data_IF_733073150360
#
_entry.id   IF_733073150360
#
_cell.length_a   1.000
_cell.length_b   1.000
_cell.length_c   1.000
_cell.angle_alpha   90.00
_cell.angle_beta   90.00
_cell.angle_gamma   90.00
#
_symmetry.space_group_name_H-M   'P 1'
#
loop_
_entity.id
_entity.type
_entity.pdbx_description
1 polymer ?
#
# COMPACT_ATOMS: atom_id res chain seq x y z
N UNK A 1 12.64 30.10 -2.23
CA UNK A 1 12.45 28.93 -1.53
C UNK A 1 10.94 29.13 -1.04
N UNK A 2 9.99 27.94 -1.43
CA UNK A 2 8.53 28.02 -0.41
C UNK A 2 9.03 28.27 1.15
N UNK A 3 7.75 29.15 1.92
CA UNK A 3 8.02 29.07 3.21
C UNK A 3 7.88 27.60 4.00
N UNK A 4 8.66 27.78 5.37
CA UNK A 4 9.09 26.58 5.82
C UNK A 4 7.93 26.45 6.52
N UNK A 5 7.51 25.18 6.60
CA UNK A 5 6.27 24.32 7.11
C UNK A 5 6.44 23.75 7.78
N UNK A 6 5.64 23.01 8.70
CA UNK A 6 5.77 21.48 9.84
C UNK A 6 4.36 20.15 8.42
N UNK A 7 5.01 19.30 8.53
CA UNK A 7 4.22 18.30 7.94
C UNK A 7 4.33 17.26 9.14
N UNK A 8 3.06 16.25 8.55
CA UNK A 8 3.05 14.84 10.08
C UNK A 8 2.63 13.64 9.33
N UNK A 9 3.13 12.52 9.68
CA UNK A 9 2.90 11.28 9.81
C UNK A 9 1.89 11.16 10.99
N UNK A 10 0.53 11.10 10.87
CA UNK A 10 0.15 10.09 11.55
C UNK A 10 -0.55 8.49 11.54
N UNK A 11 -0.72 8.11 12.40
CA UNK A 11 -0.75 6.60 12.81
C UNK A 11 0.02 5.58 13.99
N UNK A 12 -0.47 5.01 13.99
CA UNK A 12 -0.21 3.74 14.59
C UNK A 12 -0.44 1.99 14.32
N UNK A 13 0.41 1.09 14.93
CA UNK A 13 1.63 0.97 16.16
C UNK A 13 2.91 0.75 15.24
N UNK A 14 3.81 0.28 16.21
CA UNK A 14 5.61 0.38 15.61
C UNK A 14 5.95 0.33 14.60
N UNK A 15 5.16 -0.09 13.56
CA UNK A 15 5.35 0.04 11.76
C UNK A 15 5.85 1.34 11.42
N UNK A 16 5.03 2.24 12.03
CA UNK A 16 5.38 3.82 11.67
C UNK A 16 6.71 4.64 12.48
N UNK A 17 7.11 4.34 13.15
CA UNK A 17 8.20 4.45 14.28
C UNK A 17 9.63 4.12 12.86
N UNK A 18 9.51 3.23 12.29
CA UNK A 18 10.38 2.86 10.73
C UNK A 18 9.90 3.25 9.47
N UNK A 19 8.98 3.72 9.25
CA UNK A 19 8.93 4.81 8.19
C UNK A 19 9.74 5.25 7.67
N UNK A 20 9.82 4.97 6.28
CA UNK A 20 11.12 5.74 5.76
C UNK A 20 10.52 6.95 4.94
N UNK A 21 9.35 7.60 5.39
CA UNK A 21 8.50 8.54 4.63
C UNK A 21 9.26 9.73 5.37
N UNK A 22 9.88 10.02 6.63
CA UNK A 22 10.28 11.50 6.95
C UNK A 22 12.14 11.50 6.23
N UNK A 23 12.76 10.19 6.17
CA UNK A 23 13.72 10.13 5.01
C UNK A 23 13.62 10.69 3.69
N UNK A 24 12.64 10.31 3.16
CA UNK A 24 12.00 11.05 1.71
C UNK A 24 11.65 12.41 1.78
N UNK A 25 10.57 12.96 2.94
CA UNK A 25 10.22 14.34 2.95
C UNK A 25 11.13 15.65 3.19
N UNK A 26 12.08 14.82 4.02
CA UNK A 26 13.02 15.62 4.68
C UNK A 26 14.11 16.00 3.80
N UNK A 27 14.27 14.78 2.93
CA UNK A 27 15.90 15.43 1.74
C UNK A 27 15.14 16.23 0.78
N UNK A 28 13.75 16.23 0.44
CA UNK A 28 12.84 16.91 -0.50
C UNK A 28 12.80 18.20 0.01
N UNK A 29 12.82 18.27 1.25
CA UNK A 29 12.60 19.93 1.88
C UNK A 29 13.93 20.59 2.01
N UNK A 30 15.39 19.69 1.94
CA UNK A 30 16.27 20.28 2.29
C UNK A 30 16.68 20.52 0.64
N UNK A 31 16.55 19.38 -0.22
CA UNK A 31 16.64 20.05 -1.94
C UNK A 31 16.28 21.04 -2.23
N UNK A 32 14.97 21.26 -1.65
CA UNK A 32 14.29 22.70 -2.34
C UNK A 32 15.04 23.91 -1.21
N UNK A 33 15.84 23.76 -0.46
CA UNK A 33 15.81 24.84 -0.27
C UNK A 33 15.28 25.00 1.58
N UNK A 34 14.70 24.81 2.14
CA UNK A 34 13.17 25.00 3.22
C UNK A 34 13.68 24.70 4.52
N UNK A 35 13.54 25.10 5.36
CA UNK A 35 13.66 24.87 6.86
C UNK A 35 12.28 23.79 7.21
N UNK A 36 11.64 23.50 6.22
CA UNK A 36 10.05 22.50 6.15
C UNK A 36 10.57 21.12 7.19
N UNK A 37 9.64 20.45 8.26
CA UNK A 37 10.31 19.42 8.84
C UNK A 37 9.06 18.54 8.59
N UNK A 38 9.12 17.16 8.48
CA UNK A 38 8.61 16.15 8.60
C UNK A 38 8.52 15.11 9.86
N UNK A 39 7.70 14.61 10.40
CA UNK A 39 8.02 14.11 11.78
C UNK A 39 7.08 13.19 11.86
N UNK A 40 6.96 11.97 12.64
CA UNK A 40 5.90 11.02 12.72
C UNK A 40 5.25 11.73 13.84
N UNK A 41 3.72 11.66 14.04
CA UNK A 41 2.76 11.80 15.17
C UNK A 41 2.31 10.45 15.37
N UNK A 42 2.32 9.33 16.35
CA UNK A 42 1.99 8.51 16.89
C UNK A 42 0.43 8.19 17.77
N UNK A 43 -0.32 8.00 16.90
CA UNK A 43 -2.41 8.10 17.38
C UNK A 43 -2.56 7.15 16.96
N UNK A 44 -3.39 6.41 17.55
CA UNK A 44 -4.46 5.23 17.09
C UNK A 44 -5.42 5.85 16.76
N UNK A 45 -5.59 6.94 16.98
CA UNK A 45 -7.43 7.81 16.91
C UNK A 45 -7.24 9.16 16.49
N UNK A 46 -8.20 9.59 15.88
CA UNK A 46 -8.26 10.71 15.40
C UNK A 46 -8.42 11.87 16.97
N UNK A 47 -7.86 12.78 17.17
CA UNK A 47 -7.76 13.74 18.30
C UNK A 47 -7.98 15.20 18.40
N UNK A 48 -7.97 15.66 18.83
CA UNK A 48 -8.52 17.20 19.21
C UNK A 48 -7.31 17.76 18.77
N UNK A 49 -6.00 17.38 19.31
CA UNK A 49 -4.53 17.88 19.47
C UNK A 49 -4.49 17.58 17.93
N UNK A 50 -4.37 16.76 17.46
CA UNK A 50 -4.16 16.17 15.98
C UNK A 50 -4.87 17.31 15.32
N UNK A 51 -5.94 17.38 15.48
CA UNK A 51 -6.99 18.12 14.59
C UNK A 51 -6.65 19.74 14.08
N UNK A 52 -6.13 20.48 15.77
CA UNK A 52 -5.83 21.42 16.11
C UNK A 52 -3.84 22.07 15.09
N UNK A 53 -3.51 21.09 15.58
CA UNK A 53 -1.76 20.88 14.39
C UNK A 53 -2.00 20.59 12.90
N UNK A 54 -3.24 19.75 12.46
CA UNK A 54 -3.50 20.03 11.28
C UNK A 54 -3.96 21.65 10.67
N UNK A 55 -4.80 22.05 11.33
CA UNK A 55 -5.23 23.35 11.14
C UNK A 55 -4.59 24.77 11.44
N UNK A 56 -3.64 24.93 12.22
CA UNK A 56 -2.47 25.70 12.28
C UNK A 56 -1.95 26.01 11.12
N UNK A 57 -1.52 27.45 11.13
CA UNK A 57 -1.05 27.76 10.01
C UNK A 57 0.57 27.31 9.33
N UNK A 58 1.05 26.77 10.49
CA UNK A 58 2.69 26.14 10.77
C UNK A 58 2.65 24.84 10.14
N UNK A 59 1.35 24.00 9.84
CA UNK A 59 1.27 22.72 9.32
C UNK A 59 1.18 23.58 8.14
N UNK A 60 1.88 22.38 7.16
CA UNK A 60 1.70 22.44 5.49
C UNK A 60 0.78 21.69 5.04
N UNK A 61 0.59 20.15 5.93
CA UNK A 61 -0.25 19.07 5.11
C UNK A 61 -0.31 17.87 6.25
N UNK A 62 -0.62 16.92 6.05
CA UNK A 62 -0.19 15.47 6.55
C UNK A 62 -0.33 14.32 5.83
N UNK A 63 0.65 13.31 6.08
CA UNK A 63 -0.20 11.85 5.64
C UNK A 63 -0.75 11.13 6.79
N UNK A 64 -1.82 9.95 6.15
CA UNK A 64 -2.42 9.16 7.44
C UNK A 64 -1.91 7.95 6.91
N UNK A 65 -1.65 7.32 7.80
CA UNK A 65 -1.51 5.80 7.55
C UNK A 65 -2.31 5.13 8.77
N UNK A 66 -2.63 3.40 8.65
CA UNK A 66 -3.34 2.78 9.65
C UNK A 66 -3.05 3.45 11.24
N UNK A 67 -4.35 3.43 11.57
CA UNK A 67 -5.33 2.82 11.56
C UNK A 67 -6.45 4.00 10.81
N UNK A 68 -5.89 4.89 10.63
CA UNK A 68 -6.57 6.54 10.70
C UNK A 68 -7.48 6.55 9.49
N UNK A 69 -6.51 5.96 8.12
CA UNK A 69 -7.10 6.41 6.72
C UNK A 69 -8.27 6.78 6.75
N UNK A 70 -9.36 6.23 7.42
CA UNK A 70 -11.37 5.80 7.12
C UNK A 70 -11.03 6.80 8.12
N UNK A 71 -11.06 6.80 9.55
CA UNK A 71 -11.20 7.51 10.79
C UNK A 71 -10.81 9.41 10.78
N UNK A 72 -10.03 9.65 9.54
CA UNK A 72 -9.93 11.20 9.15
C UNK A 72 -11.05 11.73 8.57
N UNK A 73 -11.67 10.71 7.82
CA UNK A 73 -12.59 11.45 6.78
C UNK A 73 -13.73 12.72 7.32
N UNK A 74 -14.26 12.13 8.61
CA UNK A 74 -15.28 13.01 8.68
C UNK A 74 -15.14 14.54 9.52
N UNK A 75 -13.56 14.32 9.27
CA UNK A 75 -12.88 16.17 9.77
C UNK A 75 -12.33 16.55 9.03
N UNK A 76 -11.92 16.28 7.59
CA UNK A 76 -11.80 17.11 6.40
C UNK A 76 -13.07 18.02 5.74
N UNK A 77 -12.43 18.80 5.11
CA UNK A 77 -13.61 19.74 4.41
C UNK A 77 -14.03 19.30 3.13
N UNK A 78 -13.22 18.26 2.59
CA UNK A 78 -13.29 17.89 1.09
C UNK A 78 -12.54 16.67 0.74
N UNK A 79 -13.32 15.78 0.17
CA UNK A 79 -12.32 14.65 -0.48
C UNK A 79 -12.53 14.40 -2.26
N UNK A 80 -11.19 14.43 -2.30
CA UNK A 80 -10.64 14.31 -3.77
C UNK A 80 -11.31 13.04 -4.48
N UNK A 81 -11.75 13.16 -5.97
CA UNK A 81 -12.19 11.66 -6.29
C UNK A 81 -11.93 10.44 -6.08
N UNK A 82 -10.38 10.38 -6.12
CA UNK A 82 -9.82 8.99 -5.86
C UNK A 82 -10.65 8.37 -4.36
N UNK A 83 -10.42 9.35 -3.41
CA UNK A 83 -10.61 8.55 -2.16
C UNK A 83 -12.05 9.10 -1.57
N UNK A 84 -12.53 9.42 -2.05
CA UNK A 84 -13.95 9.32 -2.06
C UNK A 84 -14.36 7.71 -2.82
N UNK A 85 -14.02 7.69 -4.06
CA UNK A 85 -14.16 6.22 -4.45
C UNK A 85 -13.36 5.17 -3.57
N UNK A 86 -12.97 5.03 -2.90
CA UNK A 86 -11.70 3.86 -2.04
C UNK A 86 -12.17 4.06 -0.42
N UNK A 87 -13.04 5.13 0.02
CA UNK A 87 -13.52 5.88 1.42
C UNK A 87 -11.92 5.78 1.87
N UNK A 88 -10.98 5.68 1.68
CA UNK A 88 -9.54 5.80 2.41
C UNK A 88 -8.83 7.68 1.91
N UNK A 89 -8.26 8.18 2.88
CA UNK A 89 -7.42 9.27 3.08
C UNK A 89 -6.00 8.72 3.55
N UNK A 90 -4.87 8.96 2.79
CA UNK A 90 -3.63 8.82 3.19
C UNK A 90 -2.83 10.33 2.97
N UNK A 91 -3.32 11.41 2.35
CA UNK A 91 -2.71 12.51 2.17
C UNK A 91 -3.97 13.53 2.42
N UNK A 92 -3.63 14.43 3.65
CA UNK A 92 -4.16 16.18 3.80
C UNK A 92 -3.40 16.91 3.03
N UNK A 93 -4.42 17.76 2.34
CA UNK A 93 -3.39 19.12 1.55
C UNK A 93 -4.17 20.51 1.73
N UNK A 94 -3.51 20.98 2.30
CA UNK A 94 -4.41 22.33 2.80
C UNK A 94 -4.42 23.02 1.23
N UNK A 95 -5.77 23.68 1.29
CA UNK A 95 -5.57 24.01 0.00
C UNK A 95 -6.51 25.61 -0.14
N UNK A 96 -5.85 26.33 -0.51
CA UNK A 96 -6.36 28.03 -0.63
C UNK A 96 -7.60 27.91 -1.25
N UNK A 97 -8.69 29.07 -0.49
CA UNK A 97 -10.11 29.20 -1.42
C UNK A 97 -9.90 30.82 -1.74
N UNK A 98 -10.60 31.14 -3.02
CA UNK A 98 -10.59 32.42 -3.48
C UNK A 98 -11.17 33.63 -2.16
N UNK A 99 -11.81 32.66 -1.38
CA UNK A 99 -12.51 33.57 -0.42
C UNK A 99 -11.37 33.63 1.03
N UNK A 100 -9.74 33.45 0.60
CA UNK A 100 -8.77 33.75 1.76
C UNK A 100 -9.17 32.62 2.92
N UNK A 101 -9.88 31.28 2.89
CA UNK A 101 -9.55 30.52 3.76
C UNK A 101 -9.44 29.60 3.05
N UNK A 102 -8.95 28.75 4.19
CA UNK A 102 -7.81 27.45 3.80
C UNK A 102 -8.74 25.83 4.22
N UNK A 103 -8.87 24.89 2.68
CA UNK A 103 -9.59 24.00 3.15
C UNK A 103 -8.60 22.37 3.30
N UNK A 104 -9.38 21.85 4.02
CA UNK A 104 -8.41 20.33 3.95
C UNK A 104 -9.19 19.65 3.19
N UNK A 105 -7.84 19.31 1.97
CA UNK A 105 -8.50 18.25 1.43
C UNK A 105 -8.12 16.39 1.11
N UNK A 106 -8.60 15.94 1.47
CA UNK A 106 -7.99 14.27 1.67
C UNK A 106 -8.31 13.78 0.45
N UNK A 107 -6.91 13.10 -0.27
CA UNK A 107 -6.38 12.75 -1.10
C UNK A 107 -6.00 11.41 -0.91
N UNK A 108 -5.88 10.15 -1.88
CA UNK A 108 -5.69 8.57 -1.69
C UNK A 108 -4.28 8.93 -2.55
N UNK A 109 -3.06 8.60 -2.32
CA UNK A 109 -2.28 8.64 -3.47
C UNK A 109 -1.75 7.21 -3.13
N UNK A 110 -2.52 5.54 -2.69
CA UNK A 110 -2.43 4.49 -2.15
C UNK A 110 -2.44 3.84 -3.81
N UNK A 111 -3.52 4.23 -4.62
CA UNK A 111 -4.26 3.70 -5.51
C UNK A 111 -3.42 4.43 -6.47
N UNK A 112 -3.63 5.64 -7.68
CA UNK A 112 -3.01 6.02 -8.87
C UNK A 112 -1.44 6.43 -8.27
N UNK A 113 -0.85 6.66 -7.20
CA UNK A 113 0.63 6.80 -7.55
C UNK A 113 1.53 5.57 -6.88
N UNK A 114 0.76 5.29 -5.94
CA UNK A 114 1.35 3.80 -5.07
C UNK A 114 1.31 2.53 -5.93
N UNK A 115 0.67 1.92 -6.01
CA UNK A 115 -0.26 0.92 -6.38
C UNK A 115 0.20 0.59 -8.18
N UNK A 116 -0.53 1.34 -9.00
CA UNK A 116 -0.62 1.56 -10.16
C UNK A 116 0.88 1.84 -10.42
N UNK A 117 1.96 2.40 -9.98
CA UNK A 117 3.34 2.55 -10.55
C UNK A 117 4.32 1.15 -10.15
N UNK A 118 3.78 0.84 -9.06
CA UNK A 118 4.83 -0.22 -7.93
C UNK A 118 4.04 -1.73 -9.13
N UNK A 119 2.78 -2.23 -10.00
CA UNK A 119 2.24 -2.83 -10.48
C UNK A 119 2.79 -2.81 -11.90
N UNK A 120 3.04 -1.63 -12.04
CA UNK A 120 3.68 -1.41 -13.77
C UNK A 120 5.02 -1.14 -14.10
N UNK A 121 5.78 -0.93 -12.50
CA UNK A 121 7.46 -1.35 -12.24
C UNK A 121 7.48 -2.82 -12.77
N UNK A 122 6.79 -3.52 -12.40
CA UNK A 122 6.90 -4.96 -12.08
C UNK A 122 6.43 -5.57 -13.41
N UNK A 123 5.47 -4.73 -14.66
CA UNK A 123 5.42 -5.26 -15.54
C UNK A 123 6.46 -5.21 -16.86
N UNK A 124 6.71 -6.21 -17.83
CA UNK A 124 8.14 -6.07 -18.58
C UNK A 124 7.55 -5.18 -20.15
N UNK A 125 6.77 -4.82 -19.88
CA UNK A 125 6.38 -3.82 -21.22
C UNK A 125 6.73 -2.56 -20.61
N UNK A 126 7.65 -1.80 -21.31
CA UNK A 126 7.64 -0.18 -21.07
C UNK A 126 5.89 0.80 -21.55
N UNK A 127 5.06 -0.09 -21.92
CA UNK A 127 4.27 0.67 -22.36
C UNK A 127 2.84 0.80 -21.90
N UNK A 128 2.85 0.05 -20.55
CA UNK A 128 1.72 0.36 -19.67
C UNK A 128 1.80 1.57 -19.04
N UNK A 129 0.46 2.24 -19.54
CA UNK A 129 -0.02 3.76 -19.62
C UNK A 129 0.03 3.84 -18.49
N UNK A 130 -0.40 5.49 -17.87
CA UNK A 130 -0.20 6.01 -16.36
C UNK A 130 -1.41 5.86 -16.17
N UNK A 131 -2.64 6.10 -17.08
CA UNK A 131 -3.82 6.95 -16.71
C UNK A 131 -4.86 5.81 -17.28
N UNK A 132 -4.72 4.64 -17.06
CA UNK A 132 -5.40 3.36 -16.96
C UNK A 132 -6.17 3.62 -19.08
N UNK A 133 -5.26 3.86 -19.61
CA UNK A 133 -5.71 3.78 -20.97
C UNK A 133 -5.77 2.35 -21.27
N UNK A 134 -5.05 1.55 -21.05
CA UNK A 134 -4.69 0.09 -21.46
C UNK A 134 -5.17 -0.67 -20.68
N UNK A 135 -6.13 -2.04 -20.76
CA UNK A 135 -6.40 -2.93 -19.84
C UNK A 135 -5.99 -4.15 -20.76
N UNK A 136 -6.16 -5.46 -20.27
CA UNK A 136 -6.04 -6.36 -20.77
C UNK A 136 -6.79 -6.84 -21.46
N UNK A 137 -6.88 -7.48 -22.88
CA UNK A 137 -7.76 -7.89 -23.76
C UNK A 137 -8.84 -8.91 -22.73
N UNK A 138 -10.05 -8.86 -23.00
CA UNK A 138 -11.02 -10.00 -22.28
C UNK A 138 -10.85 -11.01 -23.75
N UNK A 139 -10.57 -11.97 -23.00
CA UNK A 139 -10.79 -13.43 -23.86
C UNK A 139 -12.41 -14.61 -23.45
N UNK A 140 -12.76 -14.23 -23.89
CA UNK A 140 -14.29 -15.22 -23.71
C UNK A 140 -13.93 -16.96 -22.85
N UNK A 141 -13.20 -17.39 -23.98
CA UNK A 141 -12.14 -18.58 -24.16
C UNK A 141 -11.71 -19.17 -22.55
N UNK A 142 -10.95 -18.22 -22.59
CA UNK A 142 -9.84 -18.46 -21.27
C UNK A 142 -10.11 -18.07 -19.65
N UNK A 143 -11.76 -17.37 -19.65
CA UNK A 143 -11.90 -16.89 -18.43
C UNK A 143 -11.53 -15.70 -18.35
N UNK A 144 -12.67 -14.64 -17.28
CA UNK A 144 -11.97 -13.75 -17.04
C UNK A 144 -10.56 -13.61 -16.41
N UNK A 145 -9.86 -12.51 -17.13
CA UNK A 145 -9.00 -11.80 -16.11
C UNK A 145 -8.43 -10.88 -14.41
N UNK A 146 -8.19 -11.36 -13.79
CA UNK A 146 -8.55 -11.10 -12.50
C UNK A 146 -7.28 -10.74 -11.00
N UNK A 147 -7.95 -9.70 -10.08
CA UNK A 147 -7.10 -9.32 -9.43
C UNK A 147 -7.38 -10.10 -8.00
N UNK A 148 -6.38 -10.46 -7.39
CA UNK A 148 -6.21 -11.01 -5.96
C UNK A 148 -5.93 -9.72 -5.14
N UNK A 149 -7.11 -9.58 -3.67
CA UNK A 149 -6.25 -8.56 -3.04
C UNK A 149 -5.89 -9.33 -1.74
N UNK A 150 -5.62 -9.32 -0.64
CA UNK A 150 -5.33 -10.35 0.35
C UNK A 150 -5.60 -9.44 1.66
N UNK A 151 -6.12 -8.91 2.40
CA UNK A 151 -6.86 -7.95 3.51
C UNK A 151 -7.68 -7.42 3.51
N UNK A 152 -8.30 -6.71 4.51
CA UNK A 152 -9.73 -5.92 4.66
C UNK A 152 -10.19 -4.56 4.92
N UNK A 153 -8.91 -3.85 4.76
CA UNK A 153 -8.57 -2.37 4.72
C UNK A 153 -8.85 -1.35 3.96
N UNK A 154 -8.35 -0.27 4.30
CA UNK A 154 -8.23 1.07 3.71
C UNK A 154 -7.26 0.77 2.65
N UNK A 155 -6.33 0.12 2.39
CA UNK A 155 -5.42 -0.36 1.49
C UNK A 155 -5.78 -1.64 0.96
N UNK A 156 -6.27 -2.02 1.21
CA UNK A 156 -7.51 -3.60 0.36
C UNK A 156 -7.98 -2.27 -0.61
N UNK A 157 -8.97 -1.30 -0.37
CA UNK A 157 -9.60 -0.98 -1.18
C UNK A 157 -9.03 -0.17 -2.16
N UNK A 158 -8.13 0.56 -2.10
CA UNK A 158 -7.07 1.03 -3.15
C UNK A 158 -6.38 0.15 -4.07
N UNK A 159 -5.87 -1.19 -3.03
CA UNK A 159 -5.39 -2.04 -3.80
C UNK A 159 -6.39 -2.38 -5.38
N UNK A 160 -7.89 -2.91 -4.71
CA UNK A 160 -9.05 -3.37 -5.79
C UNK A 160 -9.21 -2.36 -6.93
N UNK A 161 -8.72 -1.08 -6.47
CA UNK A 161 -9.59 0.22 -7.46
C UNK A 161 -8.24 0.48 -8.22
N UNK A 162 -7.20 0.43 -8.07
CA UNK A 162 -5.62 -0.41 -8.39
C UNK A 162 -5.86 -1.30 -9.62
N UNK A 163 -6.07 -2.42 -9.41
CA UNK A 163 -6.21 -3.52 -10.37
C UNK A 163 -7.77 -3.25 -11.00
N UNK A 164 -8.64 -2.92 -10.59
CA UNK A 164 -9.69 -2.54 -11.71
C UNK A 164 -9.40 -1.15 -13.01
N UNK A 165 -8.56 -0.67 -12.64
CA UNK A 165 -8.02 0.34 -13.54
C UNK A 165 -6.83 0.03 -14.42
N UNK A 166 -6.16 -1.65 -14.07
CA UNK A 166 -5.70 -2.12 -15.22
C UNK A 166 -6.60 -3.23 -16.37
N UNK A 167 -7.96 -3.22 -16.04
CA UNK A 167 -9.18 -4.20 -16.18
C UNK A 167 -9.20 -5.63 -15.65
N UNK A 168 -8.65 -5.86 -14.68
CA UNK A 168 -8.81 -6.92 -13.77
C UNK A 168 -10.22 -6.98 -13.17
N UNK A 169 -11.07 -7.57 -13.63
CA UNK A 169 -12.19 -7.82 -13.29
C UNK A 169 -12.99 -9.77 -13.17
N UNK A 170 -13.61 -10.35 -11.68
CA UNK A 170 -13.82 -9.69 -10.49
C UNK A 170 -12.26 -9.59 -9.61
N UNK A 171 -12.56 -9.27 -8.79
CA UNK A 171 -11.37 -8.70 -7.63
C UNK A 171 -12.08 -9.89 -6.58
N UNK A 172 -10.84 -10.84 -6.74
CA UNK A 172 -10.76 -12.00 -5.40
C UNK A 172 -10.50 -11.24 -4.44
N UNK A 173 -11.07 -11.86 -3.15
CA UNK A 173 -10.30 -11.45 -1.74
C UNK A 173 -10.62 -12.26 -0.63
N UNK A 174 -9.50 -12.04 -0.15
CA UNK A 174 -8.95 -13.21 0.97
C UNK A 174 -9.03 -12.18 2.18
N UNK A 175 -9.66 -12.85 3.11
CA UNK A 175 -9.80 -11.83 4.88
C UNK A 175 -10.76 -12.96 5.43
N UNK A 176 -9.78 -13.12 6.92
CA UNK A 176 -10.17 -13.46 7.73
C UNK A 176 -11.56 -13.06 8.62
N UNK A 177 -11.90 -11.87 8.93
CA UNK A 177 -12.71 -11.02 8.62
C UNK A 177 -14.25 -11.07 8.09
N UNK A 178 -15.65 -11.24 8.33
CA UNK A 178 -16.54 -11.87 7.38
C UNK A 178 -16.80 -10.36 7.36
N UNK A 179 -16.93 -9.41 8.28
CA UNK A 179 -17.68 -7.89 8.80
C UNK A 179 -16.13 -7.13 7.62
N UNK A 180 -14.95 -7.24 7.79
CA UNK A 180 -14.03 -6.72 7.09
C UNK A 180 -14.38 -6.49 5.74
N UNK A 181 -14.95 -7.73 5.31
CA UNK A 181 -14.96 -8.15 3.80
C UNK A 181 -16.22 -7.41 3.37
N UNK A 182 -17.32 -7.59 3.70
CA UNK A 182 -18.31 -7.05 3.73
C UNK A 182 -18.23 -5.16 3.62
N UNK A 183 -17.38 -5.18 4.95
CA UNK A 183 -17.42 -3.29 5.03
C UNK A 183 -16.61 -3.19 3.50
N UNK A 184 -15.74 -3.79 3.29
CA UNK A 184 -14.86 -3.96 1.92
C UNK A 184 -16.35 -3.19 0.63
N UNK A 185 -16.31 -4.36 0.11
CA UNK A 185 -18.00 -4.66 -0.89
C UNK A 185 -18.97 -3.43 -0.41
N UNK A 186 -19.49 -2.91 0.92
CA UNK A 186 -20.45 -1.68 0.52
C UNK A 186 -19.46 -0.60 0.35
N UNK A 187 -18.16 -0.35 0.87
CA UNK A 187 -17.52 1.10 0.64
C UNK A 187 -17.67 0.58 -1.42
N UNK A 188 -17.11 -0.38 -1.70
CA UNK A 188 -16.70 -0.61 -3.17
C UNK A 188 -17.52 -1.29 -3.62
N UNK A 189 -19.04 -0.54 -3.93
CA UNK A 189 -20.50 -1.40 -4.42
C UNK A 189 -19.96 -1.34 -6.40
N UNK A 190 -19.50 -0.90 -7.16
CA UNK A 190 -19.30 -0.33 -7.96
C UNK A 190 -18.41 -1.74 -8.44
N UNK A 191 -17.78 -2.06 -7.61
CA UNK A 191 -16.63 -3.32 -8.21
C UNK A 191 -16.88 -4.52 -7.58
N UNK A 192 -17.43 -5.48 -7.89
CA UNK A 192 -17.30 -7.37 -8.39
C UNK A 192 -16.27 -7.81 -7.35
N UNK A 193 -16.65 -8.20 -5.65
CA UNK A 193 -15.79 -9.14 -5.44
C UNK A 193 -16.08 -10.22 -5.20
N UNK A 194 -15.18 -11.60 -5.35
CA UNK A 194 -15.48 -12.49 -4.90
C UNK A 194 -14.61 -13.07 -3.66
N UNK A 195 -15.39 -13.29 -2.39
CA UNK A 195 -14.47 -13.65 -1.47
C UNK A 195 -14.24 -15.06 -1.41
N UNK A 196 -12.58 -15.97 -1.02
CA UNK A 196 -12.33 -17.01 -1.01
C UNK A 196 -11.93 -17.06 0.64
N UNK A 197 -12.54 -18.09 1.27
CA UNK A 197 -12.67 -18.20 2.40
C UNK A 197 -11.69 -19.82 2.78
N UNK A 198 -11.62 -20.70 1.72
CA UNK A 198 -10.74 -21.60 2.13
C UNK A 198 -10.03 -22.01 0.42
N UNK A 199 -9.09 -22.89 0.58
CA UNK A 199 -8.68 -23.66 -0.56
C UNK A 199 -10.03 -24.49 -1.21
N UNK A 200 -10.74 -24.83 -0.11
CA UNK A 200 -12.02 -25.42 -1.45
C UNK A 200 -12.62 -24.04 -2.14
N UNK A 201 -12.63 -23.12 -2.18
CA UNK A 201 -13.00 -21.73 -3.36
C UNK A 201 -12.25 -21.69 -4.06
N UNK A 202 -11.20 -21.76 -3.77
CA UNK A 202 -9.83 -21.27 -4.42
C UNK A 202 -9.94 -22.89 -5.77
N UNK A 203 -10.03 -24.10 -5.53
CA UNK A 203 -10.93 -25.07 -6.26
C UNK A 203 -12.02 -24.85 -7.03
N UNK A 204 -12.92 -24.50 -6.34
CA UNK A 204 -14.39 -24.51 -7.27
C UNK A 204 -14.29 -23.16 -7.99
N UNK A 205 -13.44 -21.95 -8.03
CA UNK A 205 -13.62 -20.48 -8.76
C UNK A 205 -12.23 -20.45 -9.61
N UNK A 206 -11.14 -21.02 -9.05
CA UNK A 206 -9.82 -20.86 -10.33
C UNK A 206 -9.24 -21.90 -10.92
N UNK A 207 -9.87 -23.22 -10.21
CA UNK A 207 -8.91 -24.41 -11.30
C UNK A 207 -10.26 -24.93 -12.23
N UNK A 208 -9.61 -24.90 -13.07
CA UNK A 208 -10.53 -25.68 -14.14
C UNK A 208 -10.32 -25.02 -15.43
N UNK A 209 -10.85 -25.74 -16.81
CA UNK A 209 -10.95 -25.32 -18.01
C UNK A 209 -11.95 -23.69 -18.32
N UNK A 210 -11.64 -22.60 -18.58
CA UNK A 210 -12.42 -21.24 -18.52
C UNK A 210 -12.84 -20.96 -17.06
N UNK A 211 -11.95 -20.86 -16.16
CA UNK A 211 -11.94 -20.20 -15.31
C UNK A 211 -11.23 -18.92 -15.03
N UNK A 212 -11.56 -17.62 -13.72
CA UNK A 212 -10.96 -17.00 -13.74
C UNK A 212 -9.68 -16.91 -13.35
N UNK A 213 -8.39 -16.17 -13.88
CA UNK A 213 -7.35 -16.38 -13.94
C UNK A 213 -6.71 -14.90 -13.27
N UNK A 214 -6.07 -15.55 -12.19
CA UNK A 214 -5.24 -14.10 -11.24
C UNK A 214 -4.10 -13.61 -12.13
N UNK A 215 -3.89 -12.60 -12.47
CA UNK A 215 -2.84 -11.93 -12.85
C UNK A 215 -1.95 -11.47 -12.07
N UNK A 216 -2.45 -10.77 -11.01
CA UNK A 216 -2.04 -9.96 -10.18
C UNK A 216 -2.68 -10.02 -8.83
N UNK A 217 -1.77 -10.20 -8.07
CA UNK A 217 -2.07 -9.91 -6.45
C UNK A 217 -1.60 -8.69 -5.44
N UNK A 218 -2.07 -8.33 -4.25
CA UNK A 218 -1.78 -7.42 -3.58
C UNK A 218 -1.86 -7.81 -2.46
N UNK A 219 -0.73 -7.94 -1.64
CA UNK A 219 -0.61 -8.20 0.13
C UNK A 219 -1.31 -7.13 0.61
N UNK A 220 -2.53 -6.97 1.31
CA UNK A 220 -2.46 -5.62 2.12
C UNK A 220 -2.68 -6.27 3.48
N UNK A 221 -1.87 -7.26 4.08
CA UNK A 221 -2.78 -7.72 5.92
C UNK A 221 -1.13 -7.28 5.99
N UNK A 222 -0.52 -6.85 7.36
CA UNK A 222 0.74 -6.36 8.28
C UNK A 222 1.81 -8.02 8.10
N UNK A 223 3.02 -7.88 8.10
CA UNK A 223 3.77 -8.67 8.08
C UNK A 223 3.89 -9.60 9.73
N UNK A 224 2.96 -10.00 9.84
CA UNK A 224 3.07 -10.73 11.60
C UNK A 224 2.47 -12.22 11.13
N UNK A 225 3.54 -12.81 12.00
CA UNK A 225 3.11 -14.70 11.80
C UNK A 225 1.72 -15.02 13.00
N UNK A 226 1.09 -15.84 11.79
CA UNK A 226 -0.15 -16.02 12.03
C UNK A 226 -0.39 -16.50 13.13
N UNK A 227 -0.95 -16.36 14.22
CA UNK A 227 -1.82 -16.45 15.65
C UNK A 227 -2.58 -17.34 15.42
N UNK A 228 -4.05 -17.21 15.08
CA UNK A 228 -5.31 -17.60 14.95
C UNK A 228 -5.41 -18.99 14.30
N UNK A 229 -6.19 -19.90 14.17
CA UNK A 229 -6.59 -20.89 12.85
C UNK A 229 -7.21 -19.99 11.60
N UNK A 230 -7.66 -19.02 12.17
CA UNK A 230 -8.49 -18.13 10.74
C UNK A 230 -7.44 -17.31 10.00
N UNK A 231 -6.19 -16.94 11.00
CA UNK A 231 -5.51 -15.96 10.54
C UNK A 231 -4.25 -17.18 9.50
N UNK A 232 -4.24 -18.04 10.29
CA UNK A 232 -3.40 -19.42 9.35
C UNK A 232 -4.15 -19.85 8.07
N UNK A 233 -5.55 -19.28 8.00
CA UNK A 233 -6.28 -20.11 7.22
C UNK A 233 -6.17 -18.92 6.05
N UNK A 234 -6.22 -18.03 5.59
CA UNK A 234 -5.62 -16.64 4.76
C UNK A 234 -4.22 -17.16 4.00
N UNK A 235 -3.24 -17.50 5.13
CA UNK A 235 -2.35 -17.83 4.39
C UNK A 235 -2.06 -18.92 3.62
N UNK A 236 -3.16 -20.21 3.85
CA UNK A 236 -3.50 -21.61 3.72
C UNK A 236 -3.89 -21.07 1.86
N UNK A 237 -5.14 -20.04 1.90
CA UNK A 237 -6.02 -20.42 1.29
C UNK A 237 -5.24 -19.36 -0.28
N UNK A 238 -3.93 -18.48 0.29
CA UNK A 238 -3.54 -17.24 -0.65
C UNK A 238 -1.91 -18.29 -1.24
N UNK A 239 -1.79 -19.04 -0.29
CA UNK A 239 -1.37 -20.42 -1.19
C UNK A 239 -1.70 -21.29 -2.06
N UNK A 240 -2.70 -21.46 -2.01
CA UNK A 240 -3.35 -22.77 -3.00
C UNK A 240 -3.48 -21.31 -3.94
N UNK A 241 -4.13 -20.71 -3.92
CA UNK A 241 -3.83 -19.71 -5.47
C UNK A 241 -2.31 -19.81 -5.70
N UNK A 242 -1.39 -19.34 -5.54
CA UNK A 242 -0.47 -18.97 -5.39
C UNK A 242 0.14 -20.86 -5.96
N UNK A 243 0.03 -21.80 -5.88
CA UNK A 243 0.29 -23.05 -6.35
C UNK A 243 -0.41 -23.31 -7.71
N UNK A 244 -1.46 -22.60 -7.85
CA UNK A 244 -2.09 -22.93 -9.92
C UNK A 244 -1.33 -22.58 -10.77
N UNK A 245 -0.71 -23.37 -11.29
CA UNK A 245 -0.14 -23.01 -12.86
C UNK A 245 -0.23 -21.36 -13.42
N UNK A 246 0.53 -21.03 -13.31
CA UNK A 246 0.47 -19.29 -14.15
C UNK A 246 0.94 -19.90 -15.34
N UNK A 247 0.12 -20.10 -16.52
CA UNK A 247 0.61 -20.29 -18.09
C UNK A 247 -0.75 -19.02 -18.75
N UNK A 248 0.62 -18.39 -19.66
CA UNK A 248 0.70 -16.97 -20.16
C UNK A 248 -0.17 -17.49 -21.50
N UNK A 249 -1.18 -16.69 -22.16
CA UNK A 249 -1.48 -17.44 -23.46
C UNK A 249 -0.99 -16.60 -24.45
N UNK A 250 -0.38 -17.51 -25.48
CA UNK A 250 0.60 -17.24 -26.65
C UNK A 250 0.21 -15.83 -27.56
N UNK A 251 -0.60 -15.44 -27.55
CA UNK A 251 -0.94 -14.47 -28.34
C UNK A 251 -0.70 -12.55 -28.43
N UNK A 252 0.01 -12.64 -29.52
CA UNK A 252 0.92 -11.22 -29.99
C UNK A 252 -0.13 -10.46 -30.54
N UNK A 253 -1.53 -10.52 -30.36
CA UNK A 253 -1.95 -9.36 -31.00
C UNK A 253 -2.87 -8.37 -29.35
N UNK A 254 -1.86 -8.62 -28.10
CA UNK A 254 -2.69 -7.77 -26.86
C UNK A 254 -2.15 -6.21 -27.23
N UNK A 255 -3.17 -5.26 -26.64
CA UNK A 255 -3.06 -3.59 -26.31
C UNK A 255 -1.84 -3.76 -25.21
N UNK A 256 -1.88 -4.63 -24.00
CA UNK A 256 -1.19 -4.27 -23.13
C UNK A 256 -0.72 -6.15 -23.25
N UNK A 257 0.69 -6.87 -23.19
CA UNK A 257 1.31 -7.65 -23.21
C UNK A 257 1.21 -8.72 -21.41
N UNK A 258 1.14 -9.83 -21.68
CA UNK A 258 0.82 -10.44 -20.53
C UNK A 258 1.78 -10.16 -19.25
N UNK A 259 2.04 -10.03 -18.28
CA UNK A 259 3.30 -10.58 -16.99
C UNK A 259 3.75 -12.18 -17.26
N UNK A 260 5.32 -11.96 -17.30
CA UNK A 260 5.98 -12.71 -17.92
C UNK A 260 5.33 -14.38 -16.61
N UNK A 261 5.18 -13.55 -15.51
CA UNK A 261 4.82 -14.48 -13.86
C UNK A 261 4.11 -13.40 -13.25
N UNK A 262 2.83 -14.45 -12.31
CA UNK A 262 2.01 -14.23 -11.65
C UNK A 262 2.83 -12.74 -10.87
N UNK A 263 1.97 -11.46 -10.83
CA UNK A 263 2.75 -10.33 -10.02
C UNK A 263 2.28 -10.65 -8.29
N UNK A 264 2.95 -10.33 -7.85
CA UNK A 264 2.36 -9.90 -6.46
C UNK A 264 3.05 -8.80 -5.87
N UNK A 265 2.49 -7.82 -4.75
CA UNK A 265 2.97 -6.92 -4.59
C UNK A 265 2.18 -6.60 -2.98
N UNK A 266 3.44 -6.62 -2.11
CA UNK A 266 3.42 -6.69 -0.79
C UNK A 266 3.18 -5.03 -0.72
N UNK A 267 2.39 -4.58 0.27
CA UNK A 267 2.35 -3.11 0.82
C UNK A 267 2.78 -2.88 1.90
N UNK A 268 3.10 -4.14 2.82
CA UNK A 268 3.69 -3.98 4.06
C UNK A 268 5.40 -3.97 3.53
N UNK A 269 6.39 -3.12 4.15
CA UNK A 269 7.83 -3.35 4.37
C UNK A 269 8.65 -4.08 4.45
N UNK A 270 8.08 -5.06 5.74
CA UNK A 270 8.00 -6.33 6.30
C UNK A 270 7.55 -7.73 5.18
N UNK A 271 8.25 -8.18 4.70
CA UNK A 271 8.17 -9.62 3.35
C UNK A 271 7.25 -10.48 4.13
N UNK A 272 5.96 -10.68 3.70
CA UNK A 272 5.26 -12.02 4.33
C UNK A 272 6.30 -13.42 3.45
N UNK A 273 6.10 -14.75 4.27
CA UNK A 273 6.43 -16.00 3.96
C UNK A 273 5.65 -16.30 2.53
N UNK A 274 5.83 -15.84 1.22
CA UNK A 274 5.70 -16.31 -0.13
C UNK A 274 7.06 -16.54 -0.54
N UNK A 275 6.55 -17.74 -1.82
CA UNK A 275 8.03 -18.00 -2.32
C UNK A 275 8.65 -16.93 -2.87
N UNK A 276 10.20 -16.93 -2.74
CA UNK A 276 11.33 -15.78 -3.50
C UNK A 276 10.88 -15.45 -5.04
N UNK A 277 10.46 -16.24 -6.04
CA UNK A 277 10.14 -15.93 -7.17
C UNK A 277 9.28 -14.96 -7.57
N UNK A 278 8.39 -14.67 -6.49
CA UNK A 278 6.95 -13.66 -6.44
C UNK A 278 6.88 -12.60 -6.26
N UNK A 279 7.74 -11.92 -5.67
CA UNK A 279 8.50 -10.66 -5.11
C UNK A 279 8.91 -9.72 -5.67
N UNK A 280 8.58 -8.48 -5.82
CA UNK A 280 9.43 -7.35 -6.76
C UNK A 280 8.88 -5.99 -5.61
N UNK A 281 9.83 -5.37 -5.50
CA UNK A 281 9.86 -3.87 -4.72
C UNK A 281 8.24 -2.99 -4.00
N UNK A 282 8.37 -3.82 -2.45
CA UNK A 282 6.95 -3.10 -1.62
C UNK A 282 7.60 -1.32 -1.51
N UNK A 283 9.11 -1.25 -1.54
CA UNK A 283 9.72 -0.09 -1.40
C UNK A 283 9.02 1.08 -2.55
N UNK A 284 9.15 0.74 -3.94
CA UNK A 284 8.69 1.67 -4.92
C UNK A 284 7.16 2.53 -4.76
N UNK A 285 5.97 1.20 -4.14
CA UNK A 285 5.02 2.08 -3.86
C UNK A 285 5.23 3.11 -2.61
N UNK A 286 5.59 2.63 -1.93
CA UNK A 286 5.92 3.51 -0.83
C UNK A 286 6.80 5.23 -0.98
N UNK A 287 7.68 4.96 -1.77
CA UNK A 287 8.27 6.03 -2.51
C UNK A 287 7.46 7.05 -3.32
N UNK A 288 6.62 5.88 -4.12
CA UNK A 288 6.01 6.95 -5.62
C UNK A 288 4.90 7.36 -4.98
N UNK A 289 3.95 6.78 -3.50
CA UNK A 289 3.01 7.50 -2.96
C UNK A 289 3.61 8.77 -2.28
N UNK A 290 4.75 8.64 -1.54
CA UNK A 290 5.71 10.03 -0.76
C UNK A 290 5.61 10.66 -1.90
N UNK A 291 6.36 10.73 -3.33
CA UNK A 291 6.67 12.07 -4.01
C UNK A 291 5.10 13.08 -4.70
N UNK A 292 4.00 12.22 -4.89
CA UNK A 292 2.64 12.19 -5.17
C UNK A 292 2.36 13.24 -4.20
N UNK A 293 2.76 12.83 -2.78
CA UNK A 293 2.40 13.58 -1.33
C UNK A 293 3.04 15.41 -1.29
N UNK A 294 4.35 15.05 -1.44
CA UNK A 294 5.24 15.93 -1.71
C UNK A 294 4.70 17.07 -3.02
N UNK A 295 4.70 16.46 -3.86
CA UNK A 295 4.07 17.34 -5.38
C UNK A 295 3.00 18.24 -4.36
N UNK A 296 1.67 17.69 -4.15
CA UNK A 296 0.52 18.21 -4.01
C UNK A 296 0.77 19.37 -2.63
N UNK A 297 1.61 19.06 -1.76
CA UNK A 297 2.05 19.87 -0.60
C UNK A 297 2.40 21.20 -1.45
N UNK A 298 3.71 20.45 -2.10
CA UNK A 298 4.55 21.91 -2.49
C UNK A 298 3.90 22.74 -3.77
N UNK A 299 2.73 22.42 -4.19
CA UNK A 299 1.75 23.11 -5.28
C UNK A 299 0.71 23.51 -3.91
N UNK A 300 0.07 22.99 -2.98
CA UNK A 300 -1.01 23.38 -2.35
C UNK A 300 -2.14 23.13 -3.13
N UNK A 301 -1.85 22.34 -4.44
CA UNK A 301 -3.34 21.27 -4.96
C UNK A 301 -3.17 19.93 -4.91
N UNK A 302 -4.76 19.40 -4.26
CA UNK A 302 -5.12 18.52 -3.73
C UNK A 302 -5.59 17.79 -5.20
N UNK A 303 -4.70 17.22 -6.25
CA UNK A 303 -5.07 16.34 -7.57
C UNK A 303 -3.91 15.49 -8.10
N UNK A 304 -5.08 14.53 -8.43
CA UNK A 304 -4.39 13.18 -8.65
C UNK A 304 -2.74 14.05 -9.98
N UNK A 305 -3.65 14.93 -11.30
CA UNK A 305 -2.96 14.98 -11.62
C UNK A 305 -1.21 15.82 -11.34
N UNK A 306 -1.34 16.64 -10.41
CA UNK A 306 -0.59 17.28 -9.45
C UNK A 306 0.65 16.35 -9.16
N UNK A 307 0.00 15.02 -8.10
CA UNK A 307 0.62 14.21 -7.41
C UNK A 307 1.48 13.19 -9.01
N UNK A 308 0.86 13.29 -9.83
CA UNK A 308 1.47 12.17 -10.82
C UNK A 308 2.56 13.08 -11.65
N UNK A 309 2.92 14.48 -11.53
CA UNK A 309 3.91 15.02 -12.44
C UNK A 309 5.08 15.38 -11.46
N UNK A 310 5.92 14.28 -12.34
CA UNK A 310 7.46 14.01 -11.87
C UNK A 310 8.37 15.76 -12.02
N UNK A 311 7.84 16.50 -12.92
CA UNK A 311 8.20 17.93 -13.70
C UNK A 311 8.50 18.88 -12.16
N UNK A 312 7.55 18.46 -11.30
CA UNK A 312 7.33 19.76 -10.07
C UNK A 312 8.13 19.84 -9.44
N UNK A 313 9.72 18.57 -9.41
CA UNK A 313 9.98 18.34 -7.90
C UNK A 313 11.40 18.53 -8.94
N UNK A 314 11.21 17.48 -10.16
CA UNK A 314 12.40 17.71 -10.90
C UNK A 314 13.16 15.96 -10.68
N UNK A 315 13.36 15.58 -12.16
CA UNK A 315 14.04 14.37 -12.11
C UNK A 315 15.16 14.31 -10.93
N UNK A 316 16.06 15.33 -11.02
CA UNK A 316 17.61 14.97 -10.52
C UNK A 316 17.23 14.91 -8.62
N UNK A 317 16.08 16.02 -7.81
CA UNK A 317 15.84 15.56 -6.68
C UNK A 317 14.99 14.37 -6.21
N UNK A 318 13.93 13.97 -7.66
CA UNK A 318 13.45 12.47 -7.13
C UNK A 318 14.23 11.40 -7.07
N UNK A 319 15.34 10.86 -8.09
CA UNK A 319 16.68 10.54 -7.86
C UNK A 319 17.01 10.84 -6.95
N UNK A 320 17.31 11.47 -6.27
CA UNK A 320 18.25 11.43 -5.54
C UNK A 320 17.78 11.19 -3.60
N UNK A 321 16.41 11.73 -3.47
CA UNK A 321 15.79 11.35 -2.68
C UNK A 321 15.46 9.84 -2.28
N UNK A 322 14.85 9.28 -3.97
CA UNK A 322 14.63 7.99 -4.11
C UNK A 322 15.77 6.96 -3.63
N UNK A 323 17.22 7.54 -4.04
CA UNK A 323 18.25 6.80 -3.53
C UNK A 323 18.74 6.91 -1.95
N UNK A 324 18.38 8.23 -1.69
CA UNK A 324 18.33 7.88 -0.32
C UNK A 324 17.46 7.31 0.57
N UNK A 325 16.14 7.51 0.22
CA UNK A 325 14.80 6.27 0.92
C UNK A 325 15.37 4.71 0.92
N UNK A 326 16.18 4.08 -0.15
CA UNK A 326 16.19 3.33 -0.82
C UNK A 326 17.27 2.66 0.13
N UNK A 327 18.40 3.01 0.26
CA UNK A 327 19.77 3.01 1.43
C UNK A 327 18.82 2.87 2.83
N UNK A 328 17.76 4.04 3.13
CA UNK A 328 17.35 3.56 4.45
C UNK A 328 16.88 2.58 4.55
N UNK A 329 15.89 2.09 3.71
CA UNK A 329 15.49 0.63 3.66
C UNK A 329 16.08 -0.44 3.86
N UNK A 330 17.39 -0.26 3.23
CA UNK A 330 18.50 -1.85 2.64
C UNK A 330 19.10 -1.62 3.94
N UNK A 331 19.62 -0.48 5.05
CA UNK A 331 20.79 -0.13 5.59
C UNK A 331 20.24 -0.51 7.30
N UNK A 332 20.43 -1.89 7.85
CA UNK A 332 20.31 -2.17 8.94
C UNK A 332 20.50 -1.14 10.02
N UNK A 333 22.17 -0.47 9.89
CA UNK A 333 22.50 0.57 10.71
C UNK A 333 22.28 1.69 11.06
N UNK A 334 21.40 2.29 9.43
CA UNK A 334 20.82 3.71 10.13
C UNK A 334 19.48 3.29 11.10
N UNK A 335 18.77 2.18 11.06
CA UNK A 335 17.30 2.51 12.20
C UNK A 335 17.41 2.42 13.22
N UNK A 336 18.70 2.66 13.73
CA UNK A 336 18.90 2.95 15.39
C UNK A 336 19.72 4.03 15.37
N UNK A 337 20.04 5.17 14.43
CA UNK A 337 20.81 6.56 14.30
C UNK A 337 19.52 7.60 13.88
N UNK A 338 18.45 7.26 13.45
CA UNK A 338 17.98 8.19 13.28
C UNK A 338 16.33 7.95 14.32
N UNK A 339 16.52 6.94 15.42
CA UNK A 339 15.85 6.88 16.10
C UNK A 339 16.18 7.74 17.07
N UNK A 340 15.93 8.99 17.72
CA UNK A 340 15.74 10.09 18.59
C UNK A 340 14.92 9.18 19.77
N UNK A 341 15.40 8.25 20.50
CA UNK A 341 15.33 7.71 21.55
C UNK A 341 14.70 6.13 21.25
N UNK A 342 15.60 5.64 22.14
CA UNK A 342 15.13 4.45 22.62
C UNK A 342 14.30 4.59 23.93
N UNK A 343 13.03 5.07 23.06
CA UNK A 343 11.89 5.74 23.92
C UNK A 343 11.01 4.24 23.24
N UNK A 344 10.19 3.55 24.65
CA UNK A 344 8.61 3.05 24.20
C UNK A 344 7.94 3.99 23.09
N UNK A 345 7.42 3.78 22.08
CA UNK A 345 6.21 4.26 21.75
C UNK A 345 5.29 4.52 22.63
N UNK A 346 4.63 5.73 22.79
CA UNK A 346 3.87 6.42 23.44
C UNK A 346 2.43 6.40 22.29
N UNK A 347 1.29 5.35 22.17
CA UNK A 347 0.03 5.96 21.29
C UNK A 347 -0.23 7.38 22.27
N UNK A 348 -0.40 8.38 21.84
CA UNK A 348 -0.77 10.18 21.99
C UNK A 348 -2.04 9.73 22.87
N UNK A 349 -2.91 9.01 22.35
CA UNK A 349 -4.14 9.59 22.30
C UNK A 349 -5.05 8.03 23.40
N UNK A 350 -4.28 7.36 23.97
CA UNK A 350 -4.63 6.35 24.81
C UNK A 350 -2.98 6.04 25.88
N UNK A 351 -2.19 6.42 25.74
CA UNK A 351 -0.99 6.51 26.51
C UNK A 351 -0.25 5.65 26.76
N UNK A 352 -0.77 3.85 26.00
CA UNK A 352 -0.22 2.86 25.95
C UNK A 352 0.93 2.80 25.08
N UNK A 353 1.67 1.86 25.32
CA UNK A 353 2.91 1.49 25.23
C UNK A 353 2.87 0.66 23.90
N UNK A 354 3.27 0.63 22.85
CA UNK A 354 3.45 -0.20 21.90
C UNK A 354 4.93 -1.23 22.07
N UNK A 355 4.18 -2.24 22.94
CA UNK A 355 5.35 -3.70 22.96
C UNK A 355 5.99 -3.79 21.70
N UNK A 356 7.63 -3.28 22.05
CA UNK A 356 8.58 -4.35 21.35
C UNK A 356 8.85 -5.21 20.61
N UNK A 357 8.36 -5.94 20.40
CA UNK A 357 8.76 -7.32 19.99
C UNK A 357 9.66 -6.77 18.73
N UNK A 358 10.73 -7.03 19.38
CA UNK A 358 12.22 -6.87 18.46
C UNK A 358 11.64 -7.54 17.21
N UNK A 359 12.09 -7.42 16.11
CA UNK A 359 12.25 -8.39 14.77
C UNK A 359 13.29 -7.91 14.89
N UNK A 360 14.58 -8.79 15.82
CA UNK A 360 15.57 -9.50 15.81
C UNK A 360 15.70 -11.08 15.91
N UNK A 361 16.28 -11.53 15.26
CA UNK A 361 16.40 -12.57 14.68
C UNK A 361 15.50 -13.41 14.27
N UNK A 362 15.11 -13.68 12.99
CA UNK A 362 15.18 -14.77 12.35
C UNK A 362 15.88 -14.85 10.99
N UNK A 363 16.75 -13.71 10.52
CA UNK A 363 17.44 -13.52 9.49
C UNK A 363 18.87 -14.35 9.30
N UNK A 364 19.21 -14.97 10.56
CA UNK A 364 21.06 -15.67 10.80
C UNK A 364 20.50 -17.04 11.62
N UNK A 365 20.29 -18.51 10.42
CA UNK A 365 19.80 -19.35 11.74
C UNK A 365 19.46 -20.82 10.54
N UNK A 366 19.70 -20.21 9.46
CA UNK A 366 18.95 -21.27 8.21
C UNK A 366 19.83 -21.74 6.95
N UNK A 367 20.93 -21.68 7.35
CA UNK A 367 21.68 -22.53 5.57
C UNK A 367 21.46 -23.77 5.82
N UNK A 368 20.26 -23.76 5.17
CA UNK A 368 19.54 -25.40 4.59
C UNK A 368 18.97 -24.66 3.02
N UNK A 369 20.35 -24.87 1.62
CA UNK A 369 20.64 -26.64 1.57
C UNK A 369 18.85 -27.00 1.16
N UNK A 370 18.83 -26.39 -0.77
CA UNK A 370 18.24 -27.18 -1.23
C UNK A 370 17.75 -28.21 -1.04
N UNK A 371 16.34 -28.50 -0.66
CA UNK A 371 15.41 -29.77 -1.04
C UNK A 371 14.14 -29.51 -0.30
N UNK A 372 13.29 -29.73 -0.85
CA UNK A 372 11.39 -29.78 -0.64
C UNK A 372 10.67 -29.55 0.78
N UNK A 373 9.65 -28.72 1.20
CA UNK A 373 9.38 -29.72 2.23
C UNK A 373 8.18 -29.81 1.69
N UNK A 374 7.57 -31.02 1.56
CA UNK A 374 6.59 -32.05 1.38
C UNK A 374 6.28 -32.26 2.71
N UNK A 375 5.15 -32.52 3.47
CA UNK A 375 4.68 -33.30 4.63
C UNK A 375 4.21 -32.37 5.95
N UNK A 376 2.92 -31.77 5.63
CA UNK A 376 2.69 -31.58 6.99
C UNK A 376 1.49 -32.88 6.89
N UNK A 377 2.25 -33.92 7.67
CA UNK A 377 1.70 -35.35 8.11
C UNK A 377 0.12 -34.99 9.29
N UNK A 378 -0.95 -35.27 8.92
CA UNK A 378 -2.34 -35.83 9.52
C UNK A 378 -1.49 -36.62 10.25
N UNK A 379 -1.47 -36.24 11.78
CA UNK A 379 -0.86 -36.63 13.20
C UNK A 379 -2.38 -36.93 13.70
N UNK A 380 -3.22 -37.96 14.12
CA UNK A 380 -4.19 -37.78 15.63
C UNK A 380 -3.50 -37.27 16.49
N UNK A 381 -4.72 -36.65 17.16
CA UNK A 381 -4.51 -36.48 18.89
C UNK A 381 -5.92 -36.49 19.05
N UNK A 382 -6.19 -36.99 19.97
CA UNK A 382 -7.69 -37.05 20.75
C UNK A 382 -8.12 -35.72 21.51
#
# INVERSE_FOLDING_TARGET
>A
PPPSKKYHLFGFPIAIAHSAAPTLHNHCFKSLGTESTYTIWSTSKVTEEMLAVIQDDNCGGAAVTMPLKTAIIPFLDELAPESQVTNACNTIVKVPTPEGRVKLVGQNTDSPNALLAALREQHQSSTVPSDASASYPLKPALGPFTGLVIGGGATTRSSAQALTLLGLSPIFLINRDEKEVQDVKDAMKHLEFIHLRSPADVETHLVGEGKARILMAVGCIPSFAPQTLAERMVYTTASAVFTIPYRIPTDTSLILPYPTQRLFLEMPVYLLYFPANTHNSTSQAMIEQGFAQQRMWLRGVASVTVGSDPVILGKQLEDDARRATRAFLTDSTTRDATAVGVGKEVDRAEGREAAVSTVSRLQRGMGLGGQGWLACDLGHYD
#
